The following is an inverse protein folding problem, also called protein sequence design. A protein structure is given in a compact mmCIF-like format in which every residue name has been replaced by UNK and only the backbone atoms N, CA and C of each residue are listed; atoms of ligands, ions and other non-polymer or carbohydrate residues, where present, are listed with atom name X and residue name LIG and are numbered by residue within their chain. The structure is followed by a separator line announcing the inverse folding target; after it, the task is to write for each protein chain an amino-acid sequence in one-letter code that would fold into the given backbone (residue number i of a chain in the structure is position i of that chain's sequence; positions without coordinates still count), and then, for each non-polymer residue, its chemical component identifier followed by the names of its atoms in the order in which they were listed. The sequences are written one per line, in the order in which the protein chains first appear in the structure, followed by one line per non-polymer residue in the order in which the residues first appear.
data_IF_464000980989
#
_entry.id   IF_464000980989
#
_cell.length_a   1.000
_cell.length_b   1.000
_cell.length_c   1.000
_cell.angle_alpha   90.00
_cell.angle_beta   90.00
_cell.angle_gamma   90.00
#
_symmetry.space_group_name_H-M   'P 1'
#
loop_
_entity.id
_entity.type
_entity.pdbx_description
1 polymer ?
#
# COMPACT_ATOMS: atom_id res chain seq x y z
N UNK A 1 -22.31 -9.94 17.15
CA UNK A 1 -20.96 -9.88 17.02
C UNK A 1 -20.14 -8.51 17.16
N UNK A 2 -19.56 -7.91 18.29
CA UNK A 2 -18.90 -7.02 18.68
C UNK A 2 -17.54 -7.26 18.31
N UNK A 3 -16.92 -6.04 16.95
CA UNK A 3 -15.99 -6.24 16.41
C UNK A 3 -15.04 -5.06 17.73
N UNK A 4 -13.92 -5.70 18.29
CA UNK A 4 -13.07 -5.17 18.95
C UNK A 4 -12.54 -4.27 17.97
N UNK A 5 -12.73 -3.12 18.14
CA UNK A 5 -12.48 -2.22 17.25
C UNK A 5 -11.12 -1.23 17.10
N UNK A 6 -10.63 -2.09 18.41
CA UNK A 6 -9.18 -1.54 18.06
C UNK A 6 -7.90 -2.30 17.36
N UNK A 7 -8.49 -3.10 16.97
CA UNK A 7 -7.26 -4.23 16.14
C UNK A 7 -7.56 -3.75 14.50
N UNK A 8 -6.54 -3.80 13.94
CA UNK A 8 -6.46 -3.86 12.20
C UNK A 8 -6.52 -5.16 11.67
N UNK A 9 -7.65 -5.62 11.29
CA UNK A 9 -7.75 -6.92 10.24
C UNK A 9 -6.79 -7.16 9.29
N UNK A 10 -5.83 -7.82 9.44
CA UNK A 10 -4.82 -7.92 8.30
C UNK A 10 -5.44 -8.83 6.88
N UNK A 11 -4.78 -8.57 5.81
CA UNK A 11 -5.62 -8.79 4.51
C UNK A 11 -4.61 -9.14 3.93
N UNK A 12 -4.22 -9.33 2.29
CA UNK A 12 -3.17 -9.70 1.61
C UNK A 12 -1.86 -8.91 1.67
N UNK A 13 -0.98 -9.61 1.58
CA UNK A 13 0.57 -9.08 2.21
C UNK A 13 0.35 -8.76 3.63
N UNK A 14 -0.36 -8.74 4.76
CA UNK A 14 -0.54 -8.53 5.78
C UNK A 14 -0.79 -6.95 5.98
N UNK A 15 -1.22 -6.18 4.89
CA UNK A 15 -1.77 -4.86 4.77
C UNK A 15 -3.60 -5.37 5.25
N UNK A 16 -4.02 -3.97 6.45
CA UNK A 16 -5.12 -3.80 7.38
C UNK A 16 -6.03 -3.88 5.88
N UNK A 17 -7.08 -4.43 6.42
CA UNK A 17 -8.11 -4.34 5.84
C UNK A 17 -8.97 -2.81 6.17
N UNK A 18 -9.90 -2.19 4.94
CA UNK A 18 -10.92 -1.29 5.32
C UNK A 18 -9.80 0.38 4.45
N UNK A 19 -10.26 1.37 5.03
CA UNK A 19 -9.72 2.39 4.99
C UNK A 19 -9.90 3.07 3.50
N UNK A 20 -9.11 4.01 3.26
CA UNK A 20 -8.83 4.34 2.19
C UNK A 20 -7.62 3.60 1.13
N UNK A 21 -8.08 2.98 0.03
CA UNK A 21 -7.47 1.74 -0.35
C UNK A 21 -6.52 2.69 -1.52
N UNK A 22 -5.53 3.56 -1.05
CA UNK A 22 -4.52 4.24 -1.65
C UNK A 22 -3.89 3.06 -2.89
N UNK A 23 -3.00 3.46 -4.02
CA UNK A 23 -2.24 2.51 -4.61
C UNK A 23 -1.25 2.05 -3.92
N UNK A 24 -0.82 2.61 -3.36
CA UNK A 24 0.08 1.84 -2.41
C UNK A 24 -0.17 0.79 -1.86
N UNK A 25 -1.48 0.79 -1.65
CA UNK A 25 -2.02 0.01 -0.16
C UNK A 25 -3.24 -1.36 -0.97
N UNK A 26 -3.24 -0.98 -2.44
CA UNK A 26 -4.26 -1.72 -3.43
C UNK A 26 -3.38 -2.56 -4.43
N UNK A 27 -2.27 -1.50 -4.84
CA UNK A 27 -0.90 -2.55 -5.87
C UNK A 27 -0.18 -2.40 -4.86
N UNK A 28 0.12 -3.21 -3.72
CA UNK A 28 1.12 -3.21 -3.15
C UNK A 28 2.73 -3.99 -3.29
N UNK A 29 3.88 -3.30 -3.72
CA UNK A 29 5.11 -3.74 -3.14
C UNK A 29 6.13 -3.81 -2.06
N UNK A 30 5.45 -3.05 -1.10
CA UNK A 30 5.79 -2.43 0.37
C UNK A 30 4.84 -2.72 1.07
N UNK A 31 4.68 -2.79 2.58
CA UNK A 31 4.07 -3.08 3.72
C UNK A 31 3.92 -1.12 4.20
N UNK A 32 2.88 -1.07 4.30
CA UNK A 32 2.72 0.53 5.61
C UNK A 32 2.04 0.28 6.83
N UNK A 33 2.70 0.31 7.84
CA UNK A 33 2.39 -0.38 9.31
C UNK A 33 2.35 0.94 10.06
N UNK A 34 1.14 1.12 10.28
CA UNK A 34 1.11 2.21 11.45
C UNK A 34 1.02 2.32 12.44
N UNK A 35 1.55 0.59 13.29
CA UNK A 35 0.95 0.44 14.48
C UNK A 35 2.51 0.85 15.23
N UNK A 36 2.71 1.12 16.61
CA UNK A 36 3.71 2.24 16.89
C UNK A 36 5.14 0.85 16.97
N UNK A 37 6.49 1.62 16.72
CA UNK A 37 7.46 1.13 16.75
C UNK A 37 8.40 1.31 18.09
N UNK A 38 8.60 0.94 18.71
CA UNK A 38 9.12 0.82 20.44
C UNK A 38 10.69 1.03 20.29
N UNK A 39 10.95 0.48 19.14
CA UNK A 39 12.50 0.06 18.85
C UNK A 39 12.81 1.79 17.97
N UNK A 40 12.20 2.28 17.86
CA UNK A 40 12.40 3.45 16.95
C UNK A 40 12.70 4.88 18.51
N UNK A 41 13.16 5.94 17.74
CA UNK A 41 13.59 7.23 18.91
C UNK A 41 12.25 7.65 19.35
N UNK A 42 12.07 8.56 20.13
CA UNK A 42 11.36 8.84 21.27
C UNK A 42 10.12 10.25 19.71
N UNK A 43 9.19 9.65 19.80
CA UNK A 43 8.14 10.55 19.09
C UNK A 43 8.34 9.82 17.59
N UNK A 44 9.24 8.89 17.03
CA UNK A 44 9.35 8.38 15.49
C UNK A 44 8.61 7.05 15.32
N UNK A 45 8.02 6.51 17.05
CA UNK A 45 7.21 5.24 17.09
C UNK A 45 6.06 5.67 16.49
N UNK A 46 5.13 6.63 16.43
CA UNK A 46 3.87 7.31 16.22
C UNK A 46 3.86 7.59 14.46
N UNK A 47 4.88 7.53 13.75
CA UNK A 47 4.42 7.80 12.32
C UNK A 47 4.80 6.21 11.42
N UNK A 48 4.84 5.58 12.23
CA UNK A 48 4.63 4.11 11.44
C UNK A 48 5.75 3.77 11.12
N UNK A 49 6.08 2.81 10.36
CA UNK A 49 7.21 2.30 9.00
C UNK A 49 6.64 1.67 7.86
N UNK A 50 7.68 1.47 7.04
CA UNK A 50 7.74 0.70 5.56
C UNK A 50 8.25 -0.48 5.87
N UNK A 51 7.54 -2.07 5.58
CA UNK A 51 8.70 -3.54 5.80
C UNK A 51 8.29 -3.76 4.09
N UNK A 52 9.37 -4.07 3.84
CA UNK A 52 9.92 -4.86 2.57
C UNK A 52 8.97 -6.09 2.42
N UNK A 53 8.47 -6.24 1.37
CA UNK A 53 7.52 -7.57 1.14
C UNK A 53 8.58 -7.96 0.50
N UNK A 54 8.67 -9.66 0.99
CA UNK A 54 9.66 -10.55 0.40
C UNK A 54 9.44 -10.80 -1.34
N UNK A 55 10.30 -10.78 -2.23
CA UNK A 55 10.18 -11.13 -3.45
C UNK A 55 8.88 -12.62 -4.09
N UNK A 56 9.96 -13.46 -3.10
CA UNK A 56 8.82 -14.43 -3.17
C UNK A 56 7.15 -14.47 -2.94
N UNK A 57 6.91 -13.35 -2.14
CA UNK A 57 5.37 -13.20 -2.15
C UNK A 57 4.63 -11.96 -3.14
N UNK A 58 5.93 -11.37 -3.50
CA UNK A 58 5.54 -10.47 -4.81
C UNK A 58 5.37 -11.41 -6.14
N UNK A 59 6.48 -12.14 -6.34
CA UNK A 59 6.13 -13.11 -6.95
C UNK A 59 5.00 -14.10 -7.45
N UNK A 60 4.28 -14.48 -6.42
CA UNK A 60 2.93 -14.86 -6.62
C UNK A 60 1.93 -13.88 -6.74
N UNK A 61 2.40 -12.60 -6.16
CA UNK A 61 1.02 -11.57 -6.41
C UNK A 61 1.13 -10.49 -8.21
N UNK A 62 2.51 -10.89 -8.02
CA UNK A 62 2.84 -9.71 -9.96
C UNK A 62 3.65 -10.91 -10.55
N UNK A 63 2.58 -10.68 -11.91
CA UNK A 63 3.49 -11.90 -12.90
C UNK A 63 4.51 -11.59 -13.25
N UNK A 64 4.65 -9.92 -13.72
CA UNK A 64 5.79 -8.87 -14.18
C UNK A 64 5.51 -7.25 -13.70
N UNK A 65 6.33 -6.68 -14.34
CA UNK A 65 6.26 -5.25 -13.80
C UNK A 65 5.29 -4.31 -14.69
N UNK A 66 4.91 -4.75 -15.66
CA UNK A 66 3.50 -4.01 -16.56
C UNK A 66 2.11 -4.60 -16.06
N UNK A 67 2.28 -5.25 -15.17
CA UNK A 67 1.19 -6.12 -14.71
C UNK A 67 0.91 -5.25 -13.29
N UNK A 68 2.11 -5.17 -12.51
CA UNK A 68 2.22 -4.30 -11.21
C UNK A 68 1.36 -2.77 -11.45
N UNK A 69 2.14 -1.77 -12.81
CA UNK A 69 2.13 -0.49 -12.87
C UNK A 69 0.37 -0.59 -13.37
N UNK A 70 -0.10 -1.18 -14.20
CA UNK A 70 -1.37 -1.27 -15.05
C UNK A 70 -2.17 -1.13 -13.09
N UNK A 71 -2.06 -2.56 -12.12
CA UNK A 71 -2.78 -2.44 -11.38
C UNK A 71 -2.63 -1.10 -10.35
N UNK A 72 -1.53 -0.53 -9.86
CA UNK A 72 -1.63 0.99 -9.76
C UNK A 72 -1.98 1.53 -10.09
N UNK A 73 -1.84 1.79 -11.39
CA UNK A 73 -2.69 2.84 -12.45
C UNK A 73 -4.29 2.62 -12.47
N UNK A 74 -4.42 1.44 -12.51
CA UNK A 74 -6.50 1.34 -11.89
C UNK A 74 -6.81 1.63 -10.51
N UNK A 75 -5.84 1.65 -9.66
CA UNK A 75 -6.30 1.63 -8.43
C UNK A 75 -6.14 2.96 -8.31
N UNK A 76 -5.03 4.23 -8.77
CA UNK A 76 -5.28 5.73 -8.79
C UNK A 76 -6.36 6.29 -9.67
N UNK A 77 -6.77 6.03 -10.74
CA UNK A 77 -7.67 6.19 -11.77
C UNK A 77 -9.26 6.37 -11.06
N UNK A 78 -9.35 4.82 -10.49
CA UNK A 78 -10.73 4.52 -9.57
C UNK A 78 -11.02 5.78 -8.39
N UNK A 79 -9.18 5.68 -7.30
CA UNK A 79 -9.89 7.22 -6.35
C UNK A 79 -10.36 8.32 -7.04
N UNK A 80 -9.95 8.53 -7.61
CA UNK A 80 -10.25 9.86 -8.72
C UNK A 80 -11.68 9.96 -8.94
N UNK A 81 -12.01 9.00 -9.72
CA UNK A 81 -13.63 8.46 -9.96
C UNK A 81 -14.38 8.10 -8.03
N UNK A 82 -14.24 7.74 -7.42
CA UNK A 82 -14.53 8.18 -6.15
C UNK A 82 -14.64 9.13 -5.70
N UNK A 83 -13.77 10.25 -5.88
CA UNK A 83 -13.71 11.56 -5.39
C UNK A 83 -12.29 12.05 -3.91
N UNK A 84 -12.10 10.28 -3.87
CA UNK A 84 -10.73 10.68 -2.90
C UNK A 84 -9.45 10.67 -3.37
N UNK A 85 -9.59 10.69 -4.59
CA UNK A 85 -7.96 11.89 -5.55
C UNK A 85 -8.37 13.13 -6.81
N UNK A 86 -7.46 13.93 -6.71
CA UNK A 86 -7.94 15.04 -7.40
C UNK A 86 -7.24 14.56 -8.72
N UNK A 87 -7.73 14.87 -10.15
CA UNK A 87 -7.57 14.15 -11.35
C UNK A 87 -6.09 15.14 -11.62
N UNK A 88 -6.01 16.25 -11.28
CA UNK A 88 -4.70 17.35 -11.59
C UNK A 88 -3.73 16.89 -11.00
N UNK A 89 -3.27 15.81 -9.29
CA UNK A 89 -2.52 15.26 -8.30
C UNK A 89 -2.17 13.74 -9.10
N UNK A 90 -2.66 12.91 -10.28
CA UNK A 90 -2.84 12.37 -10.51
C UNK A 90 -1.59 11.40 -11.38
N UNK A 91 -0.45 12.24 -11.68
CA UNK A 91 0.46 12.35 -12.36
C UNK A 91 1.88 12.10 -10.88
N UNK A 92 1.57 12.46 -10.05
CA UNK A 92 2.39 12.84 -9.55
C UNK A 92 2.34 11.64 -8.16
N UNK A 93 0.89 11.13 -8.20
CA UNK A 93 0.57 10.15 -7.38
C UNK A 93 1.24 8.49 -8.45
N UNK A 94 1.07 8.55 -9.65
CA UNK A 94 1.27 7.83 -10.17
C UNK A 94 3.38 7.53 -10.77
N UNK A 95 3.82 8.71 -10.13
CA UNK A 95 5.26 8.97 -9.93
C UNK A 95 5.42 7.96 -8.66
N UNK A 96 5.27 7.46 -7.28
CA UNK A 96 4.96 6.94 -6.28
C UNK A 96 4.85 5.73 -6.30
N UNK A 97 4.96 4.95 -7.41
CA UNK A 97 5.18 3.60 -7.93
C UNK A 97 6.96 3.18 -7.72
N UNK A 98 7.02 2.06 -7.17
CA UNK A 98 8.22 1.89 -7.15
C UNK A 98 8.40 0.09 -7.83
N UNK A 99 8.52 0.30 -9.42
CA UNK A 99 8.61 -0.59 -10.31
C UNK A 99 9.74 -1.60 -10.15
N UNK A 100 10.98 -0.92 -9.40
CA UNK A 100 12.04 -1.36 -9.44
C UNK A 100 11.94 -2.46 -8.12
N UNK A 101 10.91 -2.73 -7.37
CA UNK A 101 10.99 -4.16 -6.39
C UNK A 101 10.28 -5.21 -7.12
N UNK A 102 10.21 -5.02 -8.53
CA UNK A 102 9.65 -6.07 -9.58
C UNK A 102 10.83 -6.36 -10.62
N UNK A 103 11.63 -7.11 -10.33
CA UNK A 103 12.89 -7.51 -10.70
C UNK A 103 13.01 -8.63 -12.22
N UNK A 104 11.41 -8.87 -12.15
CA UNK A 104 11.19 -10.00 -13.58
C UNK A 104 10.12 -9.32 -14.32
#
# INVERSE_FOLDING_TARGET
MEYDDDEVVPGDLGIGRGGVRTPAVEAPVERLVGAPYPHSAPFCMLLGRTEVVPDEQLRQRWSDRDEYLRAYTEATDRLIEEGFLLADDREEVLADARPERITW
#
